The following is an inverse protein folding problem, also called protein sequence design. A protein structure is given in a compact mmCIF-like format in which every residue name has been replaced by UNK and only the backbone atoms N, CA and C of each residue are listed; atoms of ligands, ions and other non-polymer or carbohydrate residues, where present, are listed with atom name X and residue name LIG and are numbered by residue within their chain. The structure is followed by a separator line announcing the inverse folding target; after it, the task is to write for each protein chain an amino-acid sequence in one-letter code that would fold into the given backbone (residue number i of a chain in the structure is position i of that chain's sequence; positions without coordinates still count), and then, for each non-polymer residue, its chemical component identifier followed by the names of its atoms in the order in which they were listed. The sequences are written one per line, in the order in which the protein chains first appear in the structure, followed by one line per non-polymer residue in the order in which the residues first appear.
data_IF_967213218971
#
_entry.id   IF_967213218971
#
_cell.length_a   1.000
_cell.length_b   1.000
_cell.length_c   1.000
_cell.angle_alpha   90.00
_cell.angle_beta   90.00
_cell.angle_gamma   90.00
#
_symmetry.space_group_name_H-M   'P 1'
#
loop_
_entity.id
_entity.type
_entity.pdbx_description
1 polymer ?
#
# COMPACT_ATOMS: atom_id res chain seq x y z
N UNK A 1 -53.69 -20.40 29.86
CA UNK A 1 -52.89 -20.44 31.52
C UNK A 1 -51.60 -19.75 31.09
N UNK A 2 -51.18 -19.06 32.05
CA UNK A 2 -49.83 -18.75 32.43
C UNK A 2 -49.14 -18.26 31.16
N UNK A 3 -48.06 -16.54 31.58
CA UNK A 3 -48.22 -15.50 32.34
C UNK A 3 -47.24 -14.31 31.44
N UNK A 4 -47.99 -13.55 31.74
CA UNK A 4 -47.53 -11.82 32.30
C UNK A 4 -46.17 -11.15 31.87
N UNK A 5 -46.48 -10.25 30.63
CA UNK A 5 -45.45 -9.29 30.55
C UNK A 5 -45.35 -8.40 32.67
N UNK A 6 -44.00 -7.58 32.02
CA UNK A 6 -43.72 -6.77 33.16
C UNK A 6 -42.34 -5.84 32.38
N UNK A 7 -42.73 -4.40 32.72
CA UNK A 7 -41.84 -3.46 32.16
C UNK A 7 -40.61 -3.02 33.10
N UNK A 8 -39.32 -2.59 32.31
CA UNK A 8 -38.50 -1.34 32.66
C UNK A 8 -38.03 -0.56 31.76
N UNK A 9 -37.66 0.74 33.24
CA UNK A 9 -37.51 1.58 32.42
C UNK A 9 -35.86 2.64 32.70
N UNK A 10 -35.51 3.87 32.35
CA UNK A 10 -36.15 4.18 31.21
C UNK A 10 -35.00 5.03 30.24
N UNK A 11 -34.01 6.08 30.53
CA UNK A 11 -34.19 6.89 29.55
C UNK A 11 -32.74 7.24 29.19
N UNK A 12 -32.31 7.58 27.71
CA UNK A 12 -31.32 9.16 27.78
C UNK A 12 -31.80 9.98 26.80
N UNK A 13 -31.82 10.99 26.94
CA UNK A 13 -31.96 12.41 25.28
C UNK A 13 -31.22 12.68 25.47
N UNK A 14 -30.86 13.46 24.37
CA UNK A 14 -30.19 14.59 24.14
C UNK A 14 -30.90 15.78 22.79
N UNK A 15 -31.03 16.46 22.83
CA UNK A 15 -31.86 17.66 21.74
C UNK A 15 -30.41 17.45 20.97
N UNK A 16 -30.69 18.37 19.87
CA UNK A 16 -29.80 19.37 19.23
C UNK A 16 -30.72 20.52 18.11
N UNK A 17 -31.25 21.49 18.59
CA UNK A 17 -31.71 22.35 17.58
C UNK A 17 -30.61 23.71 16.98
N UNK A 18 -30.79 23.85 15.52
CA UNK A 18 -30.11 25.00 14.82
C UNK A 18 -30.23 26.55 15.49
N UNK A 19 -29.17 26.98 15.74
CA UNK A 19 -29.15 28.61 14.81
C UNK A 19 -27.72 29.06 15.52
N UNK A 20 -27.20 30.16 15.12
CA UNK A 20 -27.73 31.06 14.12
C UNK A 20 -26.02 32.24 14.12
N UNK A 21 -25.75 32.75 12.85
CA UNK A 21 -24.48 33.91 13.02
C UNK A 21 -24.81 35.38 13.71
N UNK A 22 -23.51 35.54 14.40
CA UNK A 22 -23.48 37.22 14.69
C UNK A 22 -22.03 37.24 14.99
N UNK A 23 -22.02 38.55 14.05
CA UNK A 23 -21.18 39.43 13.67
C UNK A 23 -20.65 40.33 15.02
N UNK A 24 -19.40 39.55 15.51
CA UNK A 24 -19.24 41.74 16.17
C UNK A 24 -17.61 42.07 15.76
N UNK A 25 -17.37 43.21 14.94
CA UNK A 25 -16.59 43.49 15.14
C UNK A 25 -15.97 44.23 16.51
N UNK A 26 -14.39 44.09 16.78
CA UNK A 26 -13.97 44.86 17.38
C UNK A 26 -12.33 45.55 17.28
N UNK A 27 -12.46 46.95 17.58
CA UNK A 27 -11.52 48.39 17.37
C UNK A 27 -10.67 47.40 18.40
N UNK A 28 -9.39 47.47 17.37
CA UNK A 28 -8.46 47.69 18.84
C UNK A 28 -7.35 49.09 18.72
N UNK A 29 -7.21 49.40 19.57
CA UNK A 29 -6.56 50.72 20.13
C UNK A 29 -5.13 50.58 19.38
N UNK A 30 -4.12 51.45 19.27
CA UNK A 30 -2.68 51.34 18.89
C UNK A 30 -2.18 51.52 20.48
N UNK A 31 -1.15 50.69 21.07
CA UNK A 31 -0.86 50.34 22.28
C UNK A 31 0.79 51.32 22.17
N UNK A 32 1.23 52.38 22.95
CA UNK A 32 2.28 52.68 22.71
C UNK A 32 4.00 51.84 22.32
N UNK A 33 4.93 52.25 21.59
CA UNK A 33 5.93 51.49 21.84
C UNK A 33 6.72 51.89 23.00
N UNK A 34 7.05 50.62 23.64
CA UNK A 34 7.94 50.26 24.47
C UNK A 34 9.80 49.86 23.81
N UNK A 35 10.41 50.37 23.92
CA UNK A 35 12.17 50.12 23.98
C UNK A 35 12.42 49.67 24.61
N UNK A 36 12.62 48.04 24.16
CA UNK A 36 13.30 46.83 24.53
C UNK A 36 15.35 47.31 24.44
N UNK A 37 15.88 46.62 24.83
CA UNK A 37 17.12 46.80 25.08
C UNK A 37 17.50 46.08 23.55
N UNK A 38 18.55 46.20 23.01
CA UNK A 38 19.17 45.77 21.63
C UNK A 38 19.10 44.78 22.08
N UNK A 39 18.62 43.65 21.03
CA UNK A 39 18.72 41.64 20.97
C UNK A 39 20.24 41.92 20.24
N UNK A 40 21.14 41.41 21.69
CA UNK A 40 21.97 41.09 21.37
C UNK A 40 21.90 39.77 19.80
N UNK A 41 22.53 40.39 18.79
CA UNK A 41 22.44 39.44 17.94
C UNK A 41 23.21 38.19 17.71
N UNK A 42 22.38 36.82 18.72
CA UNK A 42 23.02 36.01 18.73
C UNK A 42 23.53 35.61 16.88
N UNK A 43 25.35 35.46 16.56
CA UNK A 43 25.61 34.69 15.51
C UNK A 43 25.07 33.32 15.42
N UNK A 44 24.60 33.66 14.49
CA UNK A 44 23.73 31.88 14.35
C UNK A 44 24.90 30.79 13.88
N UNK A 45 24.97 29.91 14.42
CA UNK A 45 26.20 28.50 14.20
C UNK A 45 26.17 28.44 12.71
N UNK A 46 27.66 28.50 12.03
CA UNK A 46 28.43 28.13 10.99
C UNK A 46 27.71 26.86 10.32
N UNK A 47 26.80 26.77 9.35
CA UNK A 47 26.89 24.89 8.89
C UNK A 47 28.13 24.51 8.33
N UNK A 48 29.04 23.89 8.79
CA UNK A 48 30.13 23.17 8.39
C UNK A 48 29.63 22.10 7.32
N UNK A 49 29.10 21.57 7.61
CA UNK A 49 28.44 19.63 6.63
C UNK A 49 26.91 20.52 6.41
N UNK A 50 26.55 19.56 5.18
CA UNK A 50 25.18 19.20 4.70
C UNK A 50 25.30 17.75 4.06
N UNK A 51 24.44 16.66 4.51
CA UNK A 51 24.39 15.26 4.20
C UNK A 51 23.22 15.31 3.63
N UNK A 52 22.88 14.36 2.46
CA UNK A 52 21.38 14.64 2.14
C UNK A 52 21.31 13.13 1.54
N UNK A 53 20.20 12.63 2.11
CA UNK A 53 19.98 10.95 2.43
C UNK A 53 18.32 11.07 1.89
N UNK A 54 17.99 10.21 0.65
CA UNK A 54 16.93 9.16 0.94
C UNK A 54 16.36 8.18 1.68
N UNK A 55 15.47 8.37 1.78
CA UNK A 55 14.76 7.10 2.94
C UNK A 55 13.48 6.79 2.73
N UNK A 56 13.12 5.33 2.99
CA UNK A 56 11.92 4.87 2.77
C UNK A 56 10.97 5.80 3.60
N UNK A 57 10.08 6.06 3.30
CA UNK A 57 8.52 6.50 4.22
C UNK A 57 8.18 6.03 5.60
N UNK A 58 8.08 6.22 6.66
CA UNK A 58 7.91 5.45 7.68
C UNK A 58 6.87 4.65 7.25
N UNK A 59 6.49 3.45 7.44
CA UNK A 59 5.32 2.92 7.70
C UNK A 59 4.80 2.03 6.08
N UNK A 60 6.43 2.88 5.09
CA UNK A 60 6.00 2.22 3.86
C UNK A 60 6.77 0.63 3.23
N UNK A 61 6.31 -0.55 2.86
CA UNK A 61 6.30 -1.58 2.47
C UNK A 61 7.63 -1.77 1.54
N UNK A 62 7.63 -1.24 0.45
CA UNK A 62 8.49 -0.64 -0.64
C UNK A 62 8.73 0.78 -1.35
N UNK A 63 9.91 0.28 -2.41
CA UNK A 63 9.62 2.36 -2.27
C UNK A 63 8.62 2.17 -3.78
N UNK A 64 8.35 1.70 -4.10
CA UNK A 64 7.23 2.69 -4.98
C UNK A 64 5.70 1.39 -5.06
N UNK A 65 4.89 2.11 -4.51
CA UNK A 65 3.46 1.21 -4.62
C UNK A 65 2.39 1.60 -5.24
N UNK A 66 2.03 0.75 -5.98
CA UNK A 66 1.37 0.71 -7.09
C UNK A 66 -0.07 0.46 -6.39
N UNK A 67 -1.36 0.86 -6.64
CA UNK A 67 -2.62 0.43 -6.17
C UNK A 67 -4.05 0.71 -7.36
N UNK A 68 -5.07 0.74 -6.83
CA UNK A 68 -6.33 1.20 -7.84
C UNK A 68 -6.63 2.88 -7.85
N UNK A 69 -6.16 3.32 -7.16
CA UNK A 69 -5.63 5.10 -6.67
C UNK A 69 -5.25 5.83 -6.91
N UNK A 70 -3.87 5.50 -6.58
CA UNK A 70 -2.34 6.39 -6.64
C UNK A 70 -0.98 5.34 -7.33
N UNK A 71 -0.31 5.78 -8.01
CA UNK A 71 1.33 5.11 -8.10
C UNK A 71 1.93 6.40 -7.23
N UNK A 72 2.55 5.60 -6.02
CA UNK A 72 3.45 6.51 -4.90
C UNK A 72 4.93 6.07 -5.16
N UNK A 73 5.63 7.06 -4.88
CA UNK A 73 7.00 7.13 -4.15
C UNK A 73 7.69 7.31 -3.17
N UNK A 74 7.59 6.24 -2.24
CA UNK A 74 7.93 6.16 -0.67
C UNK A 74 9.11 6.70 -0.31
N UNK A 75 9.73 7.95 -0.43
CA UNK A 75 10.95 8.46 -0.40
C UNK A 75 10.97 9.68 0.78
N UNK A 76 11.28 9.64 1.81
CA UNK A 76 11.22 10.89 2.65
C UNK A 76 12.99 11.17 2.29
N UNK A 77 13.41 12.83 2.15
CA UNK A 77 14.82 12.94 1.88
C UNK A 77 14.86 13.30 3.35
N UNK A 78 16.27 13.66 4.29
CA UNK A 78 16.48 13.45 5.33
C UNK A 78 17.92 14.37 5.17
N UNK A 79 17.68 15.52 5.53
CA UNK A 79 18.69 16.29 5.83
C UNK A 79 19.58 16.62 6.95
N UNK A 80 21.24 16.38 6.97
CA UNK A 80 21.41 16.10 8.41
C UNK A 80 22.84 17.58 8.07
N UNK A 81 22.47 18.49 8.80
CA UNK A 81 23.43 19.33 8.88
C UNK A 81 24.39 19.55 10.19
N UNK A 82 25.31 19.60 9.91
CA UNK A 82 26.79 19.72 11.52
C UNK A 82 27.18 21.37 11.22
N UNK A 83 27.20 21.98 12.73
CA UNK A 83 27.42 22.83 12.86
C UNK A 83 28.82 23.23 13.22
N UNK A 84 29.78 24.48 13.50
CA UNK A 84 30.84 24.28 13.97
C UNK A 84 30.51 24.42 14.92
N UNK A 85 29.60 24.77 16.04
CA UNK A 85 29.77 24.72 17.54
C UNK A 85 29.46 23.01 18.07
N UNK A 86 29.50 21.97 16.75
CA UNK A 86 29.27 21.00 16.87
C UNK A 86 28.02 20.71 17.07
N UNK A 87 26.85 20.93 17.00
CA UNK A 87 25.67 20.57 16.78
C UNK A 87 25.01 20.22 15.58
N UNK A 88 24.45 18.93 16.09
CA UNK A 88 23.82 18.64 14.33
C UNK A 88 22.36 18.39 14.26
N UNK A 89 21.93 19.65 13.07
CA UNK A 89 20.27 19.44 12.84
C UNK A 89 19.75 18.33 11.47
N UNK A 90 19.18 17.53 12.13
CA UNK A 90 18.12 16.78 11.18
C UNK A 90 16.82 16.94 10.62
N UNK A 91 16.65 17.70 9.14
CA UNK A 91 15.17 18.04 8.97
C UNK A 91 14.52 16.92 7.80
N UNK A 92 13.23 16.71 7.96
CA UNK A 92 13.09 15.83 7.05
C UNK A 92 11.60 16.47 6.20
N UNK A 93 11.61 16.30 4.94
CA UNK A 93 10.99 16.46 3.83
C UNK A 93 10.64 15.26 2.69
N UNK A 94 8.99 15.30 2.41
CA UNK A 94 8.40 14.74 1.54
C UNK A 94 8.31 15.35 0.48
N UNK A 95 9.38 15.29 -0.76
CA UNK A 95 9.60 15.94 -1.82
C UNK A 95 8.11 14.83 -2.74
N UNK A 96 8.18 13.65 -2.75
CA UNK A 96 7.24 12.89 -3.24
C UNK A 96 5.56 12.48 -3.24
N UNK A 97 5.15 13.46 -2.23
CA UNK A 97 4.29 13.40 -1.88
C UNK A 97 2.92 13.31 -3.20
N UNK A 98 1.84 12.41 -3.37
CA UNK A 98 1.23 12.09 -4.67
C UNK A 98 0.27 13.38 -4.94
N UNK A 99 0.48 14.65 -4.25
CA UNK A 99 -0.60 15.50 -4.03
C UNK A 99 0.12 16.78 -4.89
N UNK A 100 1.46 16.42 -5.48
CA UNK A 100 2.29 17.28 -5.60
C UNK A 100 3.50 16.79 -6.41
N UNK A 101 3.42 15.39 -6.44
CA UNK A 101 4.55 14.72 -7.21
C UNK A 101 3.39 13.29 -8.13
N UNK A 102 3.22 13.40 -9.13
CA UNK A 102 2.85 12.15 -10.33
C UNK A 102 4.57 11.34 -10.84
N UNK A 103 4.28 10.33 -10.19
CA UNK A 103 5.44 8.87 -10.48
C UNK A 103 5.43 8.81 -12.07
N UNK A 104 4.05 8.52 -12.07
CA UNK A 104 3.72 8.04 -13.50
C UNK A 104 4.11 9.39 -14.80
N UNK A 105 4.01 10.41 -14.84
CA UNK A 105 4.18 11.38 -15.37
C UNK A 105 5.88 11.53 -15.09
N UNK A 106 6.42 11.21 -14.36
CA UNK A 106 7.96 11.42 -14.15
C UNK A 106 8.71 10.41 -14.44
N UNK A 107 8.16 8.58 -14.63
CA UNK A 107 8.64 8.04 -14.95
C UNK A 107 8.98 7.90 -16.83
N UNK A 108 7.34 7.89 -17.45
CA UNK A 108 6.89 8.00 -18.60
C UNK A 108 7.85 9.12 -19.28
N UNK A 109 7.54 10.58 -18.84
CA UNK A 109 7.30 11.64 -19.25
C UNK A 109 9.36 12.66 -19.63
N UNK A 110 9.91 12.44 -18.46
CA UNK A 110 10.30 13.59 -17.63
C UNK A 110 11.76 13.21 -17.26
N UNK A 111 11.60 11.42 -16.55
CA UNK A 111 13.36 11.24 -16.04
C UNK A 111 13.69 10.60 -17.30
N UNK A 112 15.05 11.32 -17.29
CA UNK A 112 15.88 10.38 -18.51
C UNK A 112 16.06 9.23 -18.34
N UNK A 113 16.59 8.00 -19.60
CA UNK A 113 16.47 6.85 -19.53
C UNK A 113 17.56 6.12 -18.46
N UNK A 114 18.71 6.69 -18.53
CA UNK A 114 19.74 6.70 -17.56
C UNK A 114 19.17 6.85 -16.01
N UNK A 115 19.02 7.45 -15.50
CA UNK A 115 17.98 8.00 -14.33
C UNK A 115 16.93 7.42 -14.18
N UNK A 116 16.27 7.02 -15.46
CA UNK A 116 14.95 5.69 -15.10
C UNK A 116 15.70 4.31 -14.33
N UNK A 117 17.13 3.91 -15.10
CA UNK A 117 17.71 2.44 -15.01
C UNK A 117 18.62 2.70 -13.75
N UNK A 118 19.47 3.93 -13.22
CA UNK A 118 19.69 4.03 -12.01
C UNK A 118 19.00 4.17 -10.65
N UNK A 119 17.40 4.85 -11.17
CA UNK A 119 16.71 4.73 -9.57
C UNK A 119 15.74 3.28 -9.64
N UNK A 120 15.61 2.55 -10.53
CA UNK A 120 14.89 1.36 -10.67
C UNK A 120 15.54 0.06 -10.33
N UNK A 121 16.94 -0.09 -10.66
CA UNK A 121 17.40 -1.62 -10.69
C UNK A 121 17.10 -1.55 -9.30
N UNK A 122 17.62 -1.22 -8.57
CA UNK A 122 17.39 -1.49 -6.89
C UNK A 122 16.24 -1.78 -6.27
N UNK A 123 15.23 -1.20 -6.62
CA UNK A 123 14.13 -0.90 -5.97
C UNK A 123 12.82 -1.71 -5.83
N UNK A 124 12.38 -1.98 -4.90
CA UNK A 124 11.27 -2.71 -4.52
C UNK A 124 9.93 -1.79 -5.10
N UNK A 125 9.06 -2.73 -5.39
CA UNK A 125 7.86 -2.42 -6.00
C UNK A 125 7.15 -3.13 -5.61
N UNK A 126 5.84 -2.25 -5.12
CA UNK A 126 4.65 -3.39 -4.43
C UNK A 126 3.47 -2.94 -5.43
N UNK A 127 2.74 -3.75 -5.71
CA UNK A 127 1.67 -4.11 -6.48
C UNK A 127 0.60 -4.48 -5.62
N UNK A 128 -0.47 -3.67 -5.19
CA UNK A 128 -1.56 -3.99 -4.36
C UNK A 128 -2.99 -4.11 -5.11
N UNK A 129 -3.25 -5.13 -5.04
CA UNK A 129 -3.92 -5.87 -5.83
C UNK A 129 -5.36 -5.99 -4.99
N UNK A 130 -6.61 -5.30 -4.94
CA UNK A 130 -7.71 -5.49 -4.06
C UNK A 130 -8.68 -6.56 -4.53
N UNK A 131 -8.78 -8.04 -4.07
CA UNK A 131 -10.10 -8.84 -5.12
C UNK A 131 -11.03 -8.46 -4.36
N UNK A 132 -12.40 -8.19 -4.79
CA UNK A 132 -13.23 -7.93 -4.76
C UNK A 132 -14.41 -9.17 -3.64
N UNK A 133 -14.68 -8.69 -3.21
CA UNK A 133 -16.05 -9.74 -2.71
C UNK A 133 -16.62 -10.55 -3.54
N UNK A 134 -17.29 -11.80 -3.80
CA UNK A 134 -18.13 -12.90 -4.43
C UNK A 134 -19.23 -12.30 -4.64
N UNK A 135 -19.77 -11.32 -4.20
CA UNK A 135 -21.12 -10.67 -4.37
C UNK A 135 -21.43 -9.30 -5.15
N UNK A 136 -19.81 -9.29 -4.89
CA UNK A 136 -19.08 -7.88 -5.86
C UNK A 136 -18.97 -8.68 -7.74
N UNK A 137 -20.01 -7.78 -8.52
CA UNK A 137 -19.10 -7.09 -9.53
C UNK A 137 -17.42 -6.68 -9.61
N UNK A 138 -16.72 -7.13 -10.53
CA UNK A 138 -15.40 -6.19 -10.41
C UNK A 138 -15.96 -5.04 -11.08
N UNK A 139 -15.31 -4.35 -10.25
CA UNK A 139 -15.93 -3.09 -10.52
C UNK A 139 -14.50 -1.98 -12.10
N UNK A 140 -15.02 -1.23 -12.23
CA UNK A 140 -13.94 -0.59 -13.32
C UNK A 140 -12.78 -0.47 -12.35
N UNK A 141 -13.14 0.10 -11.24
CA UNK A 141 -11.65 0.64 -10.09
C UNK A 141 -10.90 -0.96 -9.35
N UNK A 142 -11.48 -1.79 -9.57
CA UNK A 142 -10.78 -2.90 -9.60
C UNK A 142 -9.67 -3.25 -10.56
N UNK A 143 -9.93 -3.01 -11.77
CA UNK A 143 -8.88 -2.92 -12.68
C UNK A 143 -8.41 -1.56 -12.88
N UNK A 144 -8.52 -1.02 -11.90
CA UNK A 144 -7.87 0.73 -12.25
C UNK A 144 -6.25 0.49 -11.91
N UNK A 145 -6.01 -0.93 -11.36
CA UNK A 145 -4.50 -0.87 -10.85
C UNK A 145 -3.35 -1.35 -11.74
N UNK A 146 -4.05 -2.30 -12.94
CA UNK A 146 -3.70 -2.37 -14.08
C UNK A 146 -3.54 -1.31 -15.00
N UNK A 147 -4.44 -0.20 -15.30
CA UNK A 147 -4.32 1.13 -15.78
C UNK A 147 -3.16 2.17 -14.83
N UNK A 148 -2.92 2.04 -13.85
CA UNK A 148 -1.85 2.62 -13.35
C UNK A 148 -0.48 1.83 -13.54
N UNK A 149 -0.52 0.45 -13.50
CA UNK A 149 0.82 -0.09 -14.24
C UNK A 149 0.87 0.38 -15.67
N UNK A 150 -0.13 0.58 -16.55
CA UNK A 150 0.15 0.90 -17.70
C UNK A 150 0.74 2.09 -17.61
N UNK A 151 0.55 2.79 -17.03
CA UNK A 151 0.86 5.00 -17.01
C UNK A 151 2.31 4.79 -17.03
N UNK A 152 3.04 3.91 -16.13
CA UNK A 152 4.09 4.06 -15.86
C UNK A 152 5.58 3.14 -17.56
N UNK A 153 4.98 3.15 -18.39
CA UNK A 153 5.02 2.92 -19.27
C UNK A 153 6.26 2.19 -19.53
N UNK A 154 6.72 1.51 -20.87
CA UNK A 154 7.56 0.36 -21.38
C UNK A 154 8.98 0.33 -20.97
N UNK A 155 9.56 1.19 -20.26
CA UNK A 155 10.59 1.29 -19.78
C UNK A 155 10.44 0.66 -18.10
N UNK A 156 9.30 1.06 -17.31
CA UNK A 156 9.19 0.52 -16.16
C UNK A 156 9.18 -1.14 -16.14
N UNK A 157 8.42 -1.73 -16.92
CA UNK A 157 8.53 -3.14 -17.21
C UNK A 157 10.30 -3.44 -17.55
N UNK A 158 10.87 -2.97 -18.10
CA UNK A 158 12.24 -3.26 -18.66
C UNK A 158 13.39 -3.20 -17.37
N UNK A 159 12.76 -2.25 -16.48
CA UNK A 159 13.80 -1.77 -15.51
C UNK A 159 13.68 -2.76 -14.26
N UNK A 160 12.40 -2.39 -13.77
CA UNK A 160 12.11 -3.24 -12.59
C UNK A 160 12.79 -4.45 -11.98
N UNK A 161 13.65 -4.63 -11.21
CA UNK A 161 14.11 -6.17 -10.74
C UNK A 161 13.52 -6.90 -9.49
N UNK A 162 12.82 -5.64 -8.36
CA UNK A 162 12.08 -6.66 -7.35
C UNK A 162 10.73 -6.24 -7.50
N UNK A 163 9.67 -7.14 -7.43
CA UNK A 163 8.25 -6.92 -7.64
C UNK A 163 7.86 -7.62 -6.23
N UNK A 164 6.52 -7.10 -5.63
CA UNK A 164 5.95 -7.41 -4.67
C UNK A 164 4.53 -7.51 -5.13
N UNK A 165 3.72 -8.24 -5.51
CA UNK A 165 2.17 -8.86 -5.84
C UNK A 165 1.31 -8.85 -4.61
N UNK A 166 1.11 -8.18 -3.98
CA UNK A 166 0.16 -7.92 -2.43
C UNK A 166 -1.18 -8.19 -3.10
N UNK A 167 -1.76 -9.34 -2.86
CA UNK A 167 -3.42 -9.86 -3.04
C UNK A 167 -4.31 -9.47 -1.33
N UNK A 168 -4.53 -8.47 -1.52
CA UNK A 168 -6.06 -8.20 -0.06
C UNK A 168 -7.12 -8.79 -0.37
N UNK A 169 -7.10 -9.96 0.23
CA UNK A 169 -7.78 -11.17 0.24
C UNK A 169 -9.63 -10.74 0.48
N UNK A 170 -10.40 -10.97 -0.01
CA UNK A 170 -12.13 -11.19 0.90
C UNK A 170 -11.61 -11.46 2.20
N UNK A 171 -12.69 -11.13 3.16
CA UNK A 171 -12.94 -12.05 4.39
C UNK A 171 -13.32 -13.30 3.71
N UNK A 172 -12.68 -14.50 5.12
CA UNK A 172 -13.10 -15.87 5.07
C UNK A 172 -14.56 -16.03 5.11
N UNK A 173 -15.58 -15.64 6.04
CA UNK A 173 -16.80 -15.53 6.07
C UNK A 173 -17.89 -15.31 4.43
N UNK A 174 -16.89 -14.49 3.69
CA UNK A 174 -17.11 -14.05 2.03
C UNK A 174 -16.54 -15.42 1.44
N UNK A 175 -15.65 -15.53 1.66
CA UNK A 175 -15.30 -17.19 1.14
C UNK A 175 -16.05 -18.60 1.13
N UNK A 176 -16.15 -18.53 2.66
CA UNK A 176 -16.90 -20.07 3.11
C UNK A 176 -18.50 -20.62 2.55
N UNK A 177 -19.20 -19.67 1.26
CA UNK A 177 -19.74 -20.34 0.37
C UNK A 177 -19.21 -20.79 -0.69
N UNK A 178 -18.19 -21.06 -0.83
CA UNK A 178 -17.37 -21.05 -2.27
C UNK A 178 -16.74 -22.58 -1.99
N UNK A 179 -16.65 -23.18 -2.91
CA UNK A 179 -15.30 -24.36 -3.11
C UNK A 179 -14.64 -23.75 -3.60
N UNK A 180 -13.09 -24.46 -3.97
CA UNK A 180 -12.24 -24.25 -4.50
C UNK A 180 -11.93 -23.79 -6.16
N UNK A 181 -13.47 -24.36 -6.95
CA UNK A 181 -13.83 -24.90 -8.44
C UNK A 181 -14.30 -23.65 -8.67
N UNK A 182 -15.17 -23.20 -7.72
CA UNK A 182 -16.41 -22.01 -7.60
C UNK A 182 -15.59 -20.90 -7.67
N UNK A 183 -13.94 -20.41 -6.97
CA UNK A 183 -13.09 -19.11 -7.08
C UNK A 183 -12.28 -18.90 -8.54
N UNK A 184 -12.34 -20.22 -9.12
CA UNK A 184 -12.01 -19.91 -10.48
C UNK A 184 -12.92 -19.16 -11.43
N UNK A 185 -14.14 -19.17 -11.07
CA UNK A 185 -15.04 -18.42 -11.92
C UNK A 185 -15.01 -16.91 -11.20
N UNK A 186 -14.65 -16.55 -10.59
CA UNK A 186 -14.91 -15.32 -9.69
C UNK A 186 -14.13 -14.32 -10.43
N UNK A 187 -15.22 -13.17 -11.07
CA UNK A 187 -14.33 -12.25 -11.36
C UNK A 187 -12.76 -11.77 -10.23
N UNK A 188 -12.60 -11.86 -9.19
CA UNK A 188 -11.63 -11.63 -8.56
C UNK A 188 -10.70 -12.80 -8.95
N UNK A 189 -10.44 -13.50 -9.28
CA UNK A 189 -9.79 -14.74 -9.87
C UNK A 189 -9.23 -14.56 -11.49
N UNK A 190 -10.13 -14.33 -12.04
CA UNK A 190 -9.79 -13.38 -13.31
C UNK A 190 -9.49 -12.36 -13.37
N UNK A 191 -8.90 -11.28 -12.72
CA UNK A 191 -8.36 -10.24 -11.98
C UNK A 191 -6.77 -10.77 -11.65
N UNK A 192 -6.47 -11.70 -11.12
CA UNK A 192 -5.66 -12.35 -10.88
C UNK A 192 -4.66 -12.93 -12.07
N UNK A 193 -5.58 -13.44 -12.73
CA UNK A 193 -5.20 -13.82 -14.09
C UNK A 193 -4.58 -13.24 -15.11
N UNK A 194 -5.12 -11.69 -15.28
CA UNK A 194 -4.93 -10.24 -15.83
C UNK A 194 -3.59 -10.05 -15.38
N UNK A 195 -3.09 -9.89 -14.02
CA UNK A 195 -2.35 -9.24 -13.28
C UNK A 195 -1.10 -10.31 -13.27
N UNK A 196 -1.07 -11.49 -13.27
CA UNK A 196 -0.03 -12.78 -14.03
C UNK A 196 0.21 -12.22 -15.67
N UNK A 197 -0.63 -11.88 -16.22
CA UNK A 197 -0.34 -11.50 -18.13
C UNK A 197 0.42 -9.89 -17.80
N UNK A 198 0.09 -8.84 -16.70
CA UNK A 198 1.03 -8.00 -16.30
C UNK A 198 2.52 -8.19 -15.89
N UNK A 199 2.71 -9.52 -14.83
CA UNK A 199 4.03 -9.61 -14.65
C UNK A 199 4.49 -10.47 -15.50
N UNK A 200 4.13 -11.16 -16.69
CA UNK A 200 5.12 -11.61 -17.59
C UNK A 200 5.72 -10.77 -18.82
N UNK A 201 5.22 -9.43 -18.12
CA UNK A 201 5.90 -8.53 -19.11
C UNK A 201 7.50 -7.76 -18.72
N UNK A 202 7.32 -8.32 -17.51
CA UNK A 202 8.52 -7.80 -16.67
C UNK A 202 10.22 -8.39 -17.05
N UNK A 203 10.78 -7.94 -17.97
CA UNK A 203 11.50 -9.08 -18.67
C UNK A 203 12.91 -8.39 -17.88
N UNK A 204 13.30 -8.01 -16.58
CA UNK A 204 14.34 -7.92 -16.00
C UNK A 204 13.79 -8.11 -14.47
N UNK A 205 12.84 -8.86 -14.20
CA UNK A 205 12.94 -9.68 -13.01
C UNK A 205 14.14 -10.33 -12.35
N UNK A 206 14.32 -10.54 -10.93
CA UNK A 206 15.21 -11.09 -10.44
C UNK A 206 14.88 -11.28 -9.22
N UNK A 207 13.59 -10.91 -8.61
CA UNK A 207 12.83 -11.40 -7.56
C UNK A 207 11.31 -11.51 -7.29
N UNK A 208 10.45 -11.81 -7.45
CA UNK A 208 9.14 -12.01 -6.91
C UNK A 208 8.56 -12.21 -6.14
N UNK A 209 7.82 -11.71 -5.24
CA UNK A 209 6.99 -12.00 -3.95
C UNK A 209 5.08 -11.30 -4.38
N UNK A 210 4.90 -13.16 -4.02
CA UNK A 210 3.74 -12.86 -4.03
C UNK A 210 2.93 -12.57 -2.38
N UNK A 211 2.00 -12.01 -2.41
CA UNK A 211 1.46 -11.79 -0.46
C UNK A 211 0.37 -12.19 -0.65
N UNK A 212 -0.58 -12.94 -0.04
CA UNK A 212 -1.46 -12.91 0.39
C UNK A 212 -1.65 -12.61 1.87
N UNK A 213 -2.55 -10.99 1.50
CA UNK A 213 -3.04 -9.75 2.74
C UNK A 213 -4.02 -10.42 3.25
N UNK A 214 -4.34 -11.29 4.44
CA UNK A 214 -5.62 -12.12 5.37
C UNK A 214 -6.29 -10.70 5.94
N UNK A 215 -7.21 -10.45 5.76
CA UNK A 215 -8.05 -9.37 6.44
C UNK A 215 -8.02 -9.88 7.85
N UNK A 216 -8.03 -10.95 8.19
CA UNK A 216 -7.95 -11.12 9.87
C UNK A 216 -6.96 -12.04 10.13
N UNK A 217 -6.74 -11.84 11.73
CA UNK A 217 -5.81 -12.99 11.84
C UNK A 217 -6.55 -14.75 12.16
N UNK A 218 -6.18 -15.37 11.72
CA UNK A 218 -6.01 -16.71 11.74
C UNK A 218 -4.95 -17.22 12.88
N UNK A 219 -5.99 -18.27 13.56
CA UNK A 219 -4.90 -19.26 14.24
C UNK A 219 -4.00 -20.31 13.25
N UNK A 220 -4.95 -21.27 12.21
CA UNK A 220 -4.82 -22.39 12.07
C UNK A 220 -4.15 -22.15 10.05
N UNK A 221 -3.18 -20.89 10.28
CA UNK A 221 -2.55 -20.68 8.70
C UNK A 221 -3.54 -20.67 7.57
N UNK A 222 -2.62 -20.53 6.36
CA UNK A 222 -3.59 -20.62 5.59
C UNK A 222 -5.02 -21.07 5.10
N UNK A 223 -5.82 -20.41 4.68
CA UNK A 223 -6.95 -21.91 4.00
C UNK A 223 -7.14 -21.97 2.94
N UNK A 224 -7.62 -23.00 2.23
CA UNK A 224 -7.52 -23.78 0.89
C UNK A 224 -8.40 -22.60 -0.03
N UNK A 225 -9.09 -22.05 0.12
CA UNK A 225 -10.17 -20.94 -0.67
C UNK A 225 -8.96 -20.02 -0.80
N UNK A 226 -8.19 -19.07 0.15
CA UNK A 226 -7.09 -17.96 0.43
C UNK A 226 -6.16 -18.41 -0.73
N UNK A 227 -5.71 -19.58 -0.89
CA UNK A 227 -4.85 -20.31 -1.44
C UNK A 227 -5.26 -20.34 -2.99
N UNK A 228 -6.29 -20.34 -3.37
CA UNK A 228 -6.37 -20.58 -4.68
C UNK A 228 -5.99 -19.41 -5.51
N UNK A 229 -6.42 -18.25 -4.91
CA UNK A 229 -5.87 -16.66 -5.64
C UNK A 229 -4.45 -16.69 -5.88
N UNK A 230 -3.85 -17.81 -5.38
CA UNK A 230 -1.94 -17.72 -5.75
C UNK A 230 -1.57 -18.74 -7.10
N UNK A 231 -2.72 -19.69 -7.50
CA UNK A 231 -2.60 -20.50 -8.27
C UNK A 231 -2.47 -19.70 -10.12
N UNK A 232 -2.59 -18.90 -10.25
CA UNK A 232 -2.12 -18.30 -11.54
C UNK A 232 -0.32 -18.05 -11.69
N UNK A 233 -0.23 -17.07 -10.56
CA UNK A 233 1.20 -17.68 -10.39
C UNK A 233 2.28 -18.71 -10.80
N UNK A 234 1.83 -19.81 -10.69
CA UNK A 234 2.46 -21.10 -11.09
C UNK A 234 2.54 -21.27 -12.29
N UNK A 235 1.70 -20.65 -12.98
CA UNK A 235 2.18 -20.74 -14.36
C UNK A 235 3.14 -19.80 -15.21
N UNK A 236 3.51 -18.69 -14.51
CA UNK A 236 4.62 -18.26 -14.39
C UNK A 236 5.98 -18.87 -15.16
N UNK A 237 6.33 -17.96 -16.21
CA UNK A 237 7.91 -18.30 -17.02
C UNK A 237 8.71 -17.95 -15.83
N UNK A 238 8.68 -17.01 -15.44
CA UNK A 238 9.65 -16.47 -14.05
C UNK A 238 9.67 -17.72 -12.99
N UNK A 239 10.42 -18.24 -12.48
CA UNK A 239 10.39 -19.34 -11.52
C UNK A 239 11.07 -19.08 -9.97
N UNK A 240 11.79 -17.46 -9.94
CA UNK A 240 12.12 -17.11 -8.77
C UNK A 240 11.49 -16.56 -8.00
N UNK A 241 10.20 -17.22 -7.99
CA UNK A 241 9.32 -16.27 -7.22
C UNK A 241 8.62 -17.48 -5.37
N UNK A 242 8.35 -16.04 -5.02
CA UNK A 242 8.13 -16.87 -3.25
C UNK A 242 6.71 -16.35 -2.80
N UNK A 243 5.56 -17.69 -2.33
CA UNK A 243 4.72 -16.76 -2.01
C UNK A 243 5.18 -16.83 -0.32
N UNK A 244 4.18 -15.38 0.40
CA UNK A 244 3.98 -15.00 1.69
C UNK A 244 3.11 -15.11 1.67
N UNK A 245 2.52 -15.31 3.12
CA UNK A 245 1.11 -13.82 3.70
C UNK A 245 1.71 -13.00 4.65
N UNK A 246 0.22 -12.17 5.15
CA UNK A 246 0.72 -11.07 6.13
C UNK A 246 -0.90 -11.23 6.56
N UNK A 247 -1.27 -10.63 7.89
CA UNK A 247 -1.92 -10.81 8.98
C UNK A 247 -1.91 -9.07 9.34
N UNK A 248 -2.94 -8.26 9.95
CA UNK A 248 -3.13 -7.10 10.15
C UNK A 248 -2.09 -6.81 11.60
N UNK A 249 -1.62 -8.08 12.13
CA UNK A 249 -0.88 -8.15 13.31
C UNK A 249 0.51 -7.80 12.78
N UNK A 250 0.93 -8.55 11.62
CA UNK A 250 2.01 -8.44 11.57
C UNK A 250 3.06 -7.73 11.04
N UNK A 251 4.01 -7.29 11.21
CA UNK A 251 4.99 -5.71 10.63
C UNK A 251 5.68 -6.39 9.43
N UNK A 252 5.80 -7.62 9.25
CA UNK A 252 6.36 -8.42 8.03
C UNK A 252 5.69 -9.84 7.38
N UNK A 253 5.73 -9.94 6.40
CA UNK A 253 5.25 -11.25 5.93
C UNK A 253 5.74 -12.06 5.69
N UNK A 254 5.53 -13.27 6.19
CA UNK A 254 6.00 -14.64 6.61
C UNK A 254 5.81 -15.24 5.42
N UNK A 255 6.81 -16.18 4.99
CA UNK A 255 7.02 -17.04 3.81
C UNK A 255 6.19 -18.36 4.54
N UNK A 256 5.35 -18.80 3.36
CA UNK A 256 4.44 -20.23 3.68
C UNK A 256 4.98 -21.44 3.77
N UNK A 257 3.99 -21.82 4.37
CA UNK A 257 4.80 -23.39 5.06
C UNK A 257 5.04 -25.02 3.53
N UNK A 258 6.12 -25.66 3.90
CA UNK A 258 6.10 -26.56 3.01
C UNK A 258 4.51 -27.40 2.40
N UNK A 259 4.51 -27.47 4.37
CA UNK A 259 2.73 -28.42 4.16
C UNK A 259 2.15 -27.70 3.45
N UNK A 260 1.44 -25.80 3.62
CA UNK A 260 1.01 -25.26 2.86
C UNK A 260 1.15 -25.56 1.35
N UNK A 261 2.06 -25.16 0.87
CA UNK A 261 2.95 -25.91 -0.52
C UNK A 261 2.36 -26.69 -1.24
N UNK A 262 2.53 -27.55 -0.61
CA UNK A 262 2.10 -29.26 -0.91
C UNK A 262 0.48 -29.19 -0.49
N UNK A 263 -0.52 -28.71 -0.04
CA UNK A 263 -1.50 -28.41 -0.42
C UNK A 263 -2.40 -27.73 -1.34
N UNK A 264 -1.25 -26.65 -1.59
CA UNK A 264 -1.54 -26.03 -3.11
C UNK A 264 -1.24 -26.57 -4.31
N UNK A 265 -0.16 -27.59 -4.39
CA UNK A 265 -0.38 -28.20 -5.57
C UNK A 265 -0.87 -29.88 -5.94
N UNK A 266 -1.58 -29.65 -4.43
CA UNK A 266 -2.73 -30.70 -4.41
C UNK A 266 -3.99 -30.32 -5.16
N UNK A 267 -4.31 -28.67 -4.60
CA UNK A 267 -5.28 -27.95 -4.84
C UNK A 267 -5.49 -27.88 -6.28
N UNK A 268 -4.03 -27.36 -7.37
CA UNK A 268 -3.67 -27.29 -8.25
C UNK A 268 -3.71 -28.79 -9.20
N UNK A 269 -3.84 -29.46 -9.05
CA UNK A 269 -4.22 -31.14 -9.55
C UNK A 269 -5.50 -31.14 -9.23
N UNK A 270 -6.10 -31.34 -8.48
CA UNK A 270 -7.57 -30.92 -8.63
C UNK A 270 -8.86 -30.41 -9.15
N UNK A 271 -8.04 -29.22 -9.41
CA UNK A 271 -8.69 -28.19 -10.54
C UNK A 271 -8.90 -28.21 -11.85
N UNK A 272 -7.26 -28.39 -12.16
CA UNK A 272 -7.34 -29.11 -12.96
C UNK A 272 -6.57 -30.02 -14.24
N UNK A 273 -6.34 -31.30 -13.16
CA UNK A 273 -6.00 -32.44 -13.91
C UNK A 273 -7.30 -33.49 -13.68
N UNK A 274 -8.55 -32.48 -13.46
CA UNK A 274 -9.94 -33.35 -13.16
C UNK A 274 -10.29 -33.70 -15.35
N UNK A 275 -10.74 -35.14 -15.56
CA UNK A 275 -10.97 -35.05 -17.00
C UNK A 275 -12.80 -35.07 -17.53
#
# INVERSE_FOLDING_TARGET
MVAKDRHANLPFGKKNPTTRASKKSLVIVPTDLSTGPPSTVGILPKVLSTTVNFQRTPGARADISISATEVTRNEMKVVIQTFDDGQVETARSYPYNSTMYDLADDVSNRMPYSAKVEYLKDRWVEMQVKIPEISSSVSESDSAVLEQLSSLGPDFFKLVSNLVVRLVLPALSNLAVMTPSNIVSTPGYALVERIVDEVEKFVALEKLHVVLELPHTFTRGLHELQMVYSLPFHYLSFTDWGLRYTVPSMTRSKVVSDDDLLQLRRLDQSLFDSP
#
